data_IF_856389163608
#
_entry.id   IF_856389163608
#
_cell.length_a   1.000
_cell.length_b   1.000
_cell.length_c   1.000
_cell.angle_alpha   90.00
_cell.angle_beta   90.00
_cell.angle_gamma   90.00
#
_symmetry.space_group_name_H-M   'P 1'
#
loop_
_entity.id
_entity.type
_entity.pdbx_description
1 polymer ?
#
# COMPACT_ATOMS: atom_id res chain seq x y z
N UNK A 1 7.14 19.51 63.61
CA UNK A 1 5.62 19.98 64.45
C UNK A 1 5.10 20.18 63.02
N UNK A 2 4.26 18.90 63.00
CA UNK A 2 2.52 18.84 62.73
C UNK A 2 2.36 20.94 62.40
N UNK A 3 0.81 20.37 61.40
CA UNK A 3 -0.19 19.46 61.14
C UNK A 3 -1.04 20.70 60.29
N UNK A 4 -2.04 20.47 59.08
CA UNK A 4 -3.40 20.62 59.19
C UNK A 4 -3.54 20.85 58.26
N UNK A 5 -4.59 19.18 57.83
CA UNK A 5 -5.36 19.35 56.47
C UNK A 5 -6.38 20.40 56.63
N UNK A 6 -7.17 20.05 55.49
CA UNK A 6 -8.68 20.70 55.04
C UNK A 6 -9.67 21.61 55.83
N UNK A 7 -10.29 22.25 54.61
CA UNK A 7 -11.62 22.37 54.98
C UNK A 7 -12.73 22.78 53.41
N UNK A 8 -13.67 22.58 53.55
CA UNK A 8 -14.80 22.36 52.59
C UNK A 8 -15.18 23.52 52.21
N UNK A 9 -16.13 23.42 50.87
CA UNK A 9 -17.80 24.02 50.58
C UNK A 9 -17.26 24.12 49.06
N UNK A 10 -18.49 24.09 48.37
CA UNK A 10 -20.04 23.15 48.39
C UNK A 10 -20.71 23.22 47.36
N UNK A 11 -22.10 22.73 47.15
CA UNK A 11 -22.94 22.20 46.40
C UNK A 11 -23.07 23.03 44.78
N UNK A 12 -23.12 22.45 43.52
CA UNK A 12 -24.73 22.27 43.00
C UNK A 12 -24.70 21.28 41.94
N UNK A 13 -25.85 20.69 41.56
CA UNK A 13 -26.09 19.73 40.45
C UNK A 13 -27.15 20.69 39.65
N UNK A 14 -27.03 20.30 38.59
CA UNK A 14 -28.47 20.33 37.73
C UNK A 14 -27.49 20.25 36.34
N UNK A 15 -28.18 19.56 35.05
CA UNK A 15 -28.87 18.81 35.04
C UNK A 15 -29.25 18.07 33.54
N UNK A 16 -29.51 17.17 33.30
CA UNK A 16 -30.15 16.72 31.49
C UNK A 16 -29.83 15.51 31.34
N UNK A 17 -30.64 14.37 31.70
CA UNK A 17 -31.52 13.82 30.83
C UNK A 17 -31.62 13.20 29.78
N UNK A 18 -31.43 11.71 29.80
CA UNK A 18 -31.44 10.66 28.65
C UNK A 18 -32.38 9.84 29.22
N UNK A 19 -33.18 9.31 28.83
CA UNK A 19 -34.13 8.14 29.54
C UNK A 19 -35.02 7.43 28.38
N UNK A 20 -34.87 6.19 28.24
CA UNK A 20 -36.35 5.80 27.68
C UNK A 20 -36.19 4.19 27.08
N UNK A 21 -36.74 3.48 28.22
CA UNK A 21 -37.06 1.83 27.33
C UNK A 21 -35.95 0.55 27.52
N UNK A 22 -36.15 -0.40 27.95
CA UNK A 22 -37.08 -0.90 29.05
C UNK A 22 -36.97 -2.51 28.95
N UNK A 23 -36.65 -3.41 30.17
CA UNK A 23 -36.42 -4.46 30.45
C UNK A 23 -38.00 -4.36 30.83
N UNK A 24 -38.28 -5.57 31.22
CA UNK A 24 -38.24 -7.23 30.90
C UNK A 24 -39.57 -7.94 32.24
N UNK A 25 -40.01 -8.97 31.51
CA UNK A 25 -40.66 -9.91 32.62
C UNK A 25 -40.77 -11.40 31.58
N UNK A 26 -40.23 -12.77 31.96
CA UNK A 26 -40.61 -13.68 32.69
C UNK A 26 -41.32 -14.36 32.59
N UNK A 27 -41.32 -15.84 32.85
CA UNK A 27 -42.09 -17.25 32.70
C UNK A 27 -41.83 -17.85 31.46
N UNK A 28 -41.51 -19.15 31.19
CA UNK A 28 -41.16 -20.19 32.35
C UNK A 28 -41.10 -21.28 31.89
N UNK A 29 -40.11 -22.71 32.50
CA UNK A 29 -40.31 -24.01 32.03
C UNK A 29 -41.19 -24.73 31.52
N UNK A 30 -41.42 -25.51 30.83
CA UNK A 30 -40.98 -27.29 31.04
C UNK A 30 -41.33 -27.67 29.42
N UNK A 31 -39.89 -28.93 29.74
CA UNK A 31 -40.59 -30.25 29.01
C UNK A 31 -40.71 -30.78 28.03
N UNK A 32 -39.98 -31.68 27.24
CA UNK A 32 -40.43 -33.43 26.99
C UNK A 32 -41.09 -33.78 25.75
N UNK A 33 -40.11 -34.65 25.07
CA UNK A 33 -40.79 -35.59 24.41
C UNK A 33 -41.32 -35.53 22.88
N UNK A 34 -40.45 -36.18 21.86
CA UNK A 34 -40.39 -36.99 20.79
C UNK A 34 -40.65 -38.65 21.23
N UNK A 35 -41.25 -39.53 20.46
CA UNK A 35 -41.80 -39.88 19.42
C UNK A 35 -43.08 -40.46 19.27
N UNK A 36 -44.37 -40.92 18.59
CA UNK A 36 -43.96 -42.34 17.54
C UNK A 36 -44.24 -41.80 16.08
N UNK A 37 -44.20 -42.61 15.14
CA UNK A 37 -44.63 -43.19 13.85
C UNK A 37 -45.88 -44.18 14.02
N UNK A 38 -46.10 -44.46 12.91
CA UNK A 38 -47.01 -44.46 11.14
C UNK A 38 -48.03 -44.70 10.74
N UNK A 39 -48.09 -44.77 9.63
CA UNK A 39 -48.88 -46.11 8.76
C UNK A 39 -50.68 -45.43 8.57
N UNK A 40 -50.98 -45.72 7.13
CA UNK A 40 -51.43 -46.06 6.05
C UNK A 40 -51.73 -45.91 4.78
N UNK A 41 -51.36 -46.46 3.57
CA UNK A 41 -51.17 -48.20 2.79
C UNK A 41 -52.81 -48.33 2.52
N UNK A 42 -53.43 -48.22 1.76
CA UNK A 42 -53.85 -49.40 0.59
C UNK A 42 -54.39 -48.42 -1.04
N UNK A 43 -53.85 -49.19 -2.14
CA UNK A 43 -54.15 -49.88 -2.87
C UNK A 43 -55.57 -50.03 -3.67
N UNK A 44 -55.30 -50.19 -4.86
CA UNK A 44 -56.19 -51.55 -5.66
C UNK A 44 -56.09 -51.43 -7.03
N UNK A 45 -55.41 -52.75 -7.47
CA UNK A 45 -55.23 -53.54 -8.64
C UNK A 45 -57.29 -53.63 -9.57
N UNK A 46 -56.70 -53.26 -10.79
CA UNK A 46 -57.77 -54.78 -11.77
C UNK A 46 -57.01 -54.47 -13.64
N UNK A 47 -55.96 -54.92 -13.73
CA UNK A 47 -56.19 -56.17 -14.16
C UNK A 47 -57.16 -56.06 -15.45
N UNK A 48 -56.78 -56.86 -17.28
CA UNK A 48 -56.12 -57.95 -17.96
C UNK A 48 -56.29 -57.08 -19.37
N UNK A 49 -54.91 -57.06 -20.64
CA UNK A 49 -55.28 -58.70 -21.10
C UNK A 49 -54.43 -58.72 -22.45
N UNK A 50 -53.37 -59.58 -22.72
CA UNK A 50 -53.15 -59.71 -24.33
C UNK A 50 -52.16 -58.63 -24.47
N UNK A 51 -50.85 -59.05 -25.35
CA UNK A 51 -50.45 -60.71 -26.06
C UNK A 51 -48.64 -60.46 -26.27
N UNK A 52 -48.29 -61.78 -26.43
CA UNK A 52 -46.87 -61.98 -26.76
C UNK A 52 -46.24 -62.18 -28.07
N UNK A 53 -45.14 -61.71 -28.43
CA UNK A 53 -44.31 -62.16 -29.25
C UNK A 53 -43.21 -60.91 -29.96
N UNK A 54 -41.75 -61.03 -30.25
CA UNK A 54 -41.03 -61.52 -30.38
C UNK A 54 -40.61 -61.17 -31.98
N UNK A 55 -40.09 -60.64 -32.21
CA UNK A 55 -38.58 -60.61 -33.11
C UNK A 55 -37.23 -59.90 -33.11
N UNK A 56 -36.52 -60.00 -33.09
CA UNK A 56 -35.10 -59.36 -33.17
C UNK A 56 -34.54 -59.17 -35.21
N UNK A 57 -34.22 -57.87 -35.20
CA UNK A 57 -33.16 -57.86 -36.35
C UNK A 57 -33.01 -56.34 -36.41
N UNK A 58 -31.62 -56.69 -36.42
CA UNK A 58 -30.53 -55.70 -36.59
C UNK A 58 -30.44 -54.67 -37.80
N UNK A 59 -30.25 -52.97 -37.65
CA UNK A 59 -29.55 -52.29 -38.32
C UNK A 59 -28.36 -51.33 -37.99
N UNK A 60 -27.67 -51.67 -37.74
CA UNK A 60 -26.09 -51.18 -38.69
C UNK A 60 -26.12 -49.64 -38.38
N UNK A 61 -24.87 -49.20 -38.41
CA UNK A 61 -24.53 -47.75 -37.49
C UNK A 61 -24.30 -46.92 -38.58
N UNK A 62 -25.27 -45.61 -38.35
CA UNK A 62 -24.38 -44.17 -38.53
C UNK A 62 -23.72 -43.63 -37.68
N UNK A 63 -22.75 -44.01 -37.36
CA UNK A 63 -21.51 -42.66 -37.02
C UNK A 63 -21.62 -41.30 -37.99
N UNK A 64 -22.67 -40.43 -37.25
CA UNK A 64 -22.30 -39.25 -37.75
C UNK A 64 -21.38 -38.49 -37.22
N UNK A 65 -19.82 -38.57 -37.42
CA UNK A 65 -18.83 -37.73 -37.92
C UNK A 65 -19.35 -36.08 -37.23
N UNK A 66 -19.53 -35.92 -35.94
CA UNK A 66 -19.45 -34.63 -35.73
C UNK A 66 -18.31 -34.41 -35.68
N UNK A 67 -18.11 -33.23 -36.52
CA UNK A 67 -16.98 -32.77 -36.88
C UNK A 67 -16.64 -31.94 -35.62
N UNK A 68 -15.44 -32.26 -34.19
CA UNK A 68 -15.19 -31.37 -33.34
C UNK A 68 -14.38 -30.23 -34.11
N UNK A 69 -15.33 -29.75 -34.34
CA UNK A 69 -14.75 -27.77 -34.68
C UNK A 69 -14.36 -27.91 -33.14
N UNK A 70 -13.05 -28.03 -32.62
CA UNK A 70 -12.74 -27.21 -31.43
C UNK A 70 -13.17 -25.99 -31.86
N UNK A 71 -14.05 -25.52 -30.90
CA UNK A 71 -14.86 -24.05 -30.63
C UNK A 71 -13.23 -23.38 -29.59
N UNK A 72 -12.66 -23.01 -30.18
CA UNK A 72 -12.00 -22.29 -29.43
C UNK A 72 -12.48 -21.23 -29.64
N UNK A 73 -12.88 -20.94 -28.48
CA UNK A 73 -13.68 -19.64 -27.81
C UNK A 73 -14.98 -19.97 -26.76
N UNK A 74 -13.89 -20.63 -25.67
CA UNK A 74 -14.42 -20.35 -24.33
C UNK A 74 -14.88 -18.80 -24.16
N UNK A 75 -16.13 -18.59 -24.00
CA UNK A 75 -16.67 -16.81 -23.55
C UNK A 75 -16.14 -16.06 -22.60
N UNK A 76 -14.89 -15.52 -22.88
CA UNK A 76 -13.78 -14.65 -22.56
C UNK A 76 -15.40 -13.27 -22.78
N UNK A 77 -15.36 -12.79 -21.65
CA UNK A 77 -15.85 -11.24 -21.74
C UNK A 77 -15.01 -10.04 -22.77
N UNK A 78 -15.83 -9.90 -23.47
CA UNK A 78 -15.24 -8.68 -24.30
C UNK A 78 -14.18 -7.69 -23.82
N UNK A 79 -12.96 -7.74 -23.91
CA UNK A 79 -12.30 -6.88 -23.58
C UNK A 79 -12.51 -5.71 -24.03
N UNK A 80 -12.08 -4.52 -23.08
CA UNK A 80 -12.29 -3.00 -23.31
C UNK A 80 -11.36 -2.38 -24.34
N UNK A 81 -11.94 -1.70 -25.19
CA UNK A 81 -11.35 -0.89 -25.73
C UNK A 81 -11.23 0.60 -25.50
N UNK A 82 -9.65 0.78 -25.36
CA UNK A 82 -9.39 2.41 -24.92
C UNK A 82 -10.10 3.24 -25.72
N UNK A 83 -11.44 4.04 -25.43
CA UNK A 83 -11.63 5.08 -26.28
C UNK A 83 -10.72 6.27 -27.04
N UNK A 84 -11.00 6.84 -27.61
CA UNK A 84 -9.81 7.83 -28.74
C UNK A 84 -9.93 9.12 -27.73
N UNK A 85 -11.12 9.31 -27.04
CA UNK A 85 -10.81 10.35 -26.05
C UNK A 85 -9.93 10.31 -25.01
N UNK A 86 -10.07 9.10 -24.81
CA UNK A 86 -9.00 8.97 -23.23
C UNK A 86 -7.60 8.30 -23.90
N UNK A 87 -7.29 7.93 -25.11
CA UNK A 87 -5.59 7.72 -25.93
C UNK A 87 -5.10 8.96 -25.91
N UNK A 88 -5.86 10.08 -26.22
CA UNK A 88 -5.79 11.36 -25.98
C UNK A 88 -5.09 12.21 -24.84
N UNK A 89 -5.32 11.73 -23.96
CA UNK A 89 -5.06 12.26 -22.58
C UNK A 89 -3.80 11.61 -22.53
N UNK A 90 -3.18 10.69 -23.02
CA UNK A 90 -1.75 10.17 -23.02
C UNK A 90 -0.84 10.68 -23.49
N UNK A 91 -1.00 11.78 -24.21
CA UNK A 91 0.03 12.76 -24.92
C UNK A 91 -0.44 14.48 -23.80
N UNK A 92 -1.43 14.63 -23.02
CA UNK A 92 -1.38 16.07 -22.38
C UNK A 92 -1.73 15.88 -21.29
N UNK A 93 -0.65 16.22 -20.50
CA UNK A 93 -0.92 16.23 -18.76
C UNK A 93 -1.36 17.11 -17.77
N UNK A 94 -2.06 18.11 -18.99
CA UNK A 94 -2.74 19.10 -18.36
C UNK A 94 -4.71 18.12 -18.41
N UNK A 95 -4.78 17.50 -19.41
CA UNK A 95 -6.11 16.87 -19.19
C UNK A 95 -6.01 15.57 -19.01
N UNK A 96 -4.88 14.90 -18.75
CA UNK A 96 -4.36 13.83 -18.12
C UNK A 96 -4.53 13.69 -16.47
N UNK A 97 -4.26 15.38 -15.76
CA UNK A 97 -4.45 15.60 -14.10
C UNK A 97 -5.86 15.83 -14.47
N UNK A 98 -6.73 16.42 -15.18
CA UNK A 98 -8.29 17.12 -14.77
C UNK A 98 -9.14 15.98 -15.02
N UNK A 99 -8.71 14.55 -15.79
CA UNK A 99 -8.90 13.89 -15.67
C UNK A 99 -9.05 12.68 -14.32
N UNK A 100 -7.83 12.42 -14.08
CA UNK A 100 -7.54 11.75 -12.64
C UNK A 100 -7.48 12.67 -11.42
N UNK A 101 -7.81 14.12 -11.13
CA UNK A 101 -8.07 15.00 -9.96
C UNK A 101 -9.48 14.72 -9.50
N UNK A 102 -9.25 13.98 -8.27
CA UNK A 102 -10.73 13.74 -7.18
C UNK A 102 -11.14 14.90 -6.49
N UNK A 103 -10.44 16.29 -6.93
CA UNK A 103 -10.57 17.59 -6.34
C UNK A 103 -10.42 17.32 -4.67
N UNK A 104 -10.36 18.27 -4.19
CA UNK A 104 -9.79 18.58 -2.57
C UNK A 104 -10.75 17.54 -1.42
N UNK A 105 -12.20 17.25 -2.29
CA UNK A 105 -13.04 16.42 -0.97
C UNK A 105 -13.09 14.92 -1.66
N UNK A 106 -12.18 15.00 -2.64
CA UNK A 106 -12.18 13.13 -3.67
C UNK A 106 -13.69 12.91 -3.90
N UNK A 107 -14.40 14.25 -4.28
CA UNK A 107 -15.80 13.99 -4.85
C UNK A 107 -15.72 13.74 -6.45
N UNK A 108 -14.73 13.61 -7.18
CA UNK A 108 -14.70 12.94 -8.22
C UNK A 108 -14.11 12.16 -8.20
N UNK A 109 -13.42 11.15 -7.41
CA UNK A 109 -12.69 10.09 -7.75
C UNK A 109 -13.17 8.86 -8.70
N UNK A 110 -14.71 9.24 -8.47
CA UNK A 110 -15.53 7.89 -9.48
C UNK A 110 -14.52 8.09 -11.17
N UNK A 111 -14.31 8.84 -11.51
CA UNK A 111 -13.65 9.11 -12.92
C UNK A 111 -12.85 8.92 -12.84
N UNK A 112 -11.38 8.97 -12.10
CA UNK A 112 -10.73 7.64 -12.43
C UNK A 112 -10.92 6.12 -11.96
N UNK A 113 -11.90 5.99 -11.47
CA UNK A 113 -12.20 4.50 -11.35
C UNK A 113 -12.94 4.34 -12.92
N UNK A 114 -13.61 4.99 -13.21
CA UNK A 114 -14.39 4.80 -14.30
C UNK A 114 -13.33 4.49 -15.59
N UNK A 115 -12.36 4.83 -15.50
CA UNK A 115 -11.24 5.22 -16.49
C UNK A 115 -10.32 4.00 -16.61
N UNK A 116 -9.58 3.69 -15.57
CA UNK A 116 -8.67 2.61 -14.88
C UNK A 116 -9.25 1.40 -14.28
N UNK A 117 -10.67 0.89 -13.97
CA UNK A 117 -10.88 -0.10 -13.27
C UNK A 117 -11.37 -1.00 -14.64
N UNK A 118 -10.51 -1.99 -15.39
CA UNK A 118 -11.31 -2.13 -16.36
C UNK A 118 -10.33 -4.10 -16.30
N UNK A 119 -11.30 -4.74 -16.11
CA UNK A 119 -11.18 -6.48 -15.82
C UNK A 119 -9.88 -7.07 -17.22
N UNK A 120 -10.14 -6.45 -17.96
CA UNK A 120 -9.30 -6.36 -19.09
C UNK A 120 -9.14 -5.94 -20.54
N UNK A 121 -8.15 -5.23 -20.62
CA UNK A 121 -8.10 -4.05 -21.99
C UNK A 121 -7.80 -4.69 -22.96
N UNK A 122 -8.11 -4.54 -24.33
CA UNK A 122 -7.51 -4.66 -25.64
C UNK A 122 -5.92 -4.29 -25.53
N UNK A 123 -5.33 -4.77 -26.42
CA UNK A 123 -4.07 -4.25 -27.10
C UNK A 123 -3.17 -3.44 -26.42
N UNK A 124 -3.01 -2.25 -27.17
CA UNK A 124 -1.77 -1.76 -26.14
C UNK A 124 -2.22 -0.63 -25.12
N UNK A 125 -3.81 -0.70 -24.94
CA UNK A 125 -4.21 -0.30 -24.16
C UNK A 125 -4.25 0.15 -22.65
N UNK A 126 -3.60 -1.23 -21.92
CA UNK A 126 -2.86 -0.76 -20.32
C UNK A 126 -1.70 0.14 -20.62
N UNK A 127 -0.84 -0.83 -21.76
CA UNK A 127 0.16 1.21 -21.40
C UNK A 127 -0.26 2.08 -22.22
N UNK A 128 -1.68 2.05 -23.21
CA UNK A 128 -1.99 3.19 -23.04
C UNK A 128 -2.61 3.99 -21.43
N UNK A 129 -3.24 3.53 -20.90
CA UNK A 129 -3.80 3.66 -19.69
C UNK A 129 -2.35 4.04 -18.58
N UNK A 130 -0.99 3.95 -18.65
CA UNK A 130 -0.02 4.15 -18.03
C UNK A 130 0.60 5.04 -18.40
N UNK A 131 0.43 5.23 -19.77
CA UNK A 131 1.05 6.98 -19.98
C UNK A 131 0.06 8.16 -19.29
N UNK A 132 -1.10 7.54 -19.15
CA UNK A 132 -2.14 8.79 -18.79
C UNK A 132 -2.35 8.71 -17.48
N UNK A 133 -1.53 7.79 -16.34
CA UNK A 133 -1.06 8.04 -15.09
C UNK A 133 -0.17 8.97 -14.82
N UNK A 134 1.03 8.25 -15.86
CA UNK A 134 2.34 9.32 -15.74
C UNK A 134 2.05 10.72 -16.09
N UNK A 135 1.19 10.82 -16.97
CA UNK A 135 0.87 12.42 -17.38
C UNK A 135 0.34 13.06 -16.37
N UNK A 136 -0.34 12.35 -15.39
CA UNK A 136 -1.37 12.98 -14.77
C UNK A 136 -0.52 13.75 -13.09
N UNK A 137 0.50 12.72 -12.98
CA UNK A 137 1.11 12.24 -11.52
C UNK A 137 2.41 13.12 -11.64
N UNK A 138 3.21 12.73 -12.55
CA UNK A 138 4.61 12.69 -12.72
C UNK A 138 5.08 14.30 -12.27
N UNK A 139 5.96 14.91 -12.34
CA UNK A 139 6.67 15.57 -11.94
C UNK A 139 6.65 16.66 -13.46
N UNK A 140 6.51 17.78 -14.04
CA UNK A 140 5.93 18.40 -15.48
C UNK A 140 7.90 18.92 -16.05
N UNK A 141 8.68 18.87 -14.94
CA UNK A 141 10.26 18.52 -15.22
C UNK A 141 10.89 18.10 -14.18
N UNK A 142 12.52 17.12 -14.21
CA UNK A 142 13.41 17.27 -13.17
C UNK A 142 13.54 18.18 -12.08
N UNK A 143 13.86 18.37 -11.36
CA UNK A 143 13.75 19.34 -10.70
C UNK A 143 12.51 20.41 -9.65
N UNK A 144 10.97 19.93 -9.84
CA UNK A 144 9.85 20.52 -10.18
C UNK A 144 8.96 19.62 -9.03
N UNK A 145 8.72 20.43 -7.79
CA UNK A 145 7.93 19.70 -7.10
C UNK A 145 6.74 19.10 -7.49
N UNK A 146 6.11 18.08 -7.16
CA UNK A 146 4.93 17.73 -7.29
C UNK A 146 3.70 19.40 -6.68
N UNK A 147 2.98 19.20 -7.71
CA UNK A 147 1.90 19.99 -7.41
C UNK A 147 0.36 18.94 -6.76
N UNK A 148 0.01 20.02 -5.98
CA UNK A 148 -1.43 19.38 -4.84
C UNK A 148 -2.80 18.69 -6.20
N UNK A 149 -2.87 18.92 -7.29
CA UNK A 149 -3.28 18.20 -8.71
C UNK A 149 -2.80 17.08 -8.96
N UNK A 150 -1.38 16.94 -8.71
CA UNK A 150 -0.75 15.86 -9.26
C UNK A 150 -0.75 14.81 -7.87
N UNK A 151 -0.42 14.95 -6.87
CA UNK A 151 -0.71 14.59 -5.71
C UNK A 151 -2.46 13.92 -5.70
N UNK A 152 -3.17 14.98 -5.45
CA UNK A 152 -4.40 14.42 -5.30
C UNK A 152 -4.87 13.21 -6.60
N UNK A 153 -4.24 13.09 -8.07
CA UNK A 153 -4.51 12.23 -8.43
C UNK A 153 -3.26 11.42 -8.46
N UNK A 154 -2.60 10.69 -7.98
CA UNK A 154 -2.06 9.97 -7.34
C UNK A 154 -2.72 9.42 -6.39
N UNK A 155 -3.46 9.88 -5.55
CA UNK A 155 -4.20 9.39 -4.85
C UNK A 155 -5.61 8.68 -5.41
N UNK A 156 -6.01 9.31 -6.40
CA UNK A 156 -7.08 8.93 -7.02
C UNK A 156 -7.21 7.72 -8.08
N UNK A 157 -5.78 7.30 -8.40
CA UNK A 157 -4.63 6.14 -8.97
C UNK A 157 -4.65 4.76 -7.92
N UNK A 158 -4.23 5.17 -7.26
CA UNK A 158 -4.10 4.20 -5.93
C UNK A 158 -5.37 3.85 -5.57
N UNK A 159 -6.33 4.55 -4.78
CA UNK A 159 -7.71 4.73 -4.97
C UNK A 159 -8.47 3.69 -5.57
N UNK A 160 -8.34 3.89 -7.15
CA UNK A 160 -9.24 3.29 -8.09
C UNK A 160 -8.50 1.74 -8.35
N UNK A 161 -7.00 1.80 -8.01
CA UNK A 161 -6.44 0.13 -8.08
C UNK A 161 -6.75 -0.60 -6.98
N UNK A 162 -7.03 -0.15 -5.85
CA UNK A 162 -6.80 -0.85 -4.93
C UNK A 162 -8.16 -2.16 -4.60
N UNK A 163 -6.97 -3.14 -4.19
CA UNK A 163 -8.10 -4.50 -4.26
C UNK A 163 -8.41 -4.92 -5.73
N UNK A 164 -7.63 -4.67 -6.59
CA UNK A 164 -7.84 -4.85 -8.10
C UNK A 164 -6.39 -5.36 -9.04
N UNK A 165 -6.78 -6.57 -9.67
CA UNK A 165 -5.63 -6.99 -10.36
C UNK A 165 -5.15 -5.91 -11.76
N UNK A 166 -3.58 -5.52 -11.43
CA UNK A 166 -2.74 -4.50 -12.16
C UNK A 166 -2.87 -5.12 -13.20
N UNK A 167 -3.07 -4.69 -15.03
CA UNK A 167 -3.15 -5.36 -15.62
C UNK A 167 -1.28 -5.15 -15.93
N UNK A 168 -0.34 -6.06 -16.63
CA UNK A 168 1.09 -5.91 -16.68
C UNK A 168 1.56 -4.95 -17.66
N UNK A 169 0.77 -4.44 -18.23
CA UNK A 169 1.13 -2.89 -19.41
C UNK A 169 0.79 -1.66 -18.51
N UNK A 170 -0.27 -1.81 -17.40
CA UNK A 170 -0.27 -0.70 -16.43
C UNK A 170 0.73 -0.78 -15.01
N UNK A 171 0.91 -1.92 -14.86
CA UNK A 171 1.61 -1.92 -13.48
C UNK A 171 3.32 -1.16 -13.58
N UNK A 172 4.00 -0.96 -14.47
CA UNK A 172 5.17 -0.29 -14.13
C UNK A 172 4.83 1.32 -13.94
N UNK A 173 3.90 1.72 -15.10
CA UNK A 173 3.37 2.74 -14.90
C UNK A 173 2.72 3.53 -13.31
N UNK A 174 2.25 2.46 -12.89
CA UNK A 174 1.69 2.79 -11.39
C UNK A 174 2.96 2.36 -10.46
N UNK A 175 4.11 1.79 -10.45
CA UNK A 175 5.27 1.10 -9.82
C UNK A 175 5.79 2.68 -9.94
N UNK A 176 5.82 3.80 -10.82
CA UNK A 176 7.01 4.70 -11.15
C UNK A 176 6.52 6.05 -10.29
N UNK A 177 5.38 6.10 -10.67
CA UNK A 177 3.79 6.94 -9.78
C UNK A 177 4.49 6.88 -8.37
N UNK A 178 3.92 5.90 -7.62
CA UNK A 178 4.54 5.24 -6.29
C UNK A 178 5.87 5.86 -6.10
N UNK A 179 7.04 5.28 -6.73
CA UNK A 179 8.19 5.55 -6.54
C UNK A 179 7.96 7.14 -6.14
N UNK A 180 7.90 8.27 -7.48
CA UNK A 180 7.98 9.22 -6.98
C UNK A 180 7.10 10.13 -5.72
N UNK A 181 6.32 9.28 -5.29
CA UNK A 181 5.88 9.67 -3.94
C UNK A 181 6.50 8.80 -2.64
N UNK A 182 7.54 8.49 -3.16
CA UNK A 182 8.16 6.82 -1.95
C UNK A 182 8.04 7.29 -0.73
N UNK A 183 7.99 8.73 0.05
CA UNK A 183 8.08 9.19 1.23
C UNK A 183 6.44 9.11 1.52
N UNK A 184 5.56 9.14 1.26
CA UNK A 184 4.32 9.07 0.97
C UNK A 184 3.46 7.76 1.06
N UNK A 185 4.44 6.97 0.65
CA UNK A 185 4.21 5.17 0.31
C UNK A 185 4.63 4.91 1.57
N UNK A 186 5.85 4.93 1.93
CA UNK A 186 6.68 4.55 3.27
C UNK A 186 6.18 4.86 4.31
N UNK A 187 5.31 5.87 4.54
CA UNK A 187 4.75 6.49 5.47
C UNK A 187 3.11 5.76 5.65
N UNK A 188 2.23 5.31 4.58
CA UNK A 188 1.08 5.03 5.13
C UNK A 188 1.21 3.89 4.57
N UNK A 189 1.86 2.51 4.68
CA UNK A 189 2.09 1.25 4.60
C UNK A 189 2.52 1.18 6.37
N UNK A 190 3.23 1.98 6.95
CA UNK A 190 4.03 1.34 8.47
C UNK A 190 2.93 1.99 9.57
N UNK A 191 1.73 1.98 9.39
CA UNK A 191 0.32 3.17 10.03
C UNK A 191 0.92 4.69 10.20
N UNK A 192 1.82 4.84 9.52
CA UNK A 192 2.06 6.11 10.12
C UNK A 192 1.62 7.54 9.30
N UNK A 193 0.26 7.15 8.73
CA UNK A 193 -0.37 7.97 7.81
C UNK A 193 -1.08 9.23 8.66
N UNK A 194 -1.33 10.27 8.41
CA UNK A 194 -2.14 11.69 8.48
C UNK A 194 -3.62 11.01 9.31
N UNK A 195 -4.04 10.63 10.22
CA UNK A 195 -5.24 10.30 10.99
C UNK A 195 -6.50 11.31 10.71
N UNK A 196 -6.09 12.55 10.56
CA UNK A 196 -6.98 13.67 10.72
C UNK A 196 -6.95 14.53 9.10
N UNK A 197 -6.24 13.37 8.04
CA UNK A 197 -6.17 14.11 7.06
C UNK A 197 -7.59 14.47 6.44
N UNK A 198 -7.85 15.49 5.74
CA UNK A 198 -9.18 15.83 5.50
C UNK A 198 -9.71 15.85 3.92
N UNK A 199 -8.53 15.39 3.31
CA UNK A 199 -8.68 15.19 1.73
C UNK A 199 -7.00 14.59 1.33
N UNK A 200 -6.96 14.33 -0.39
CA UNK A 200 -6.29 13.33 -0.75
C UNK A 200 -5.05 13.84 -1.26
N UNK A 201 -4.58 15.17 -0.52
CA UNK A 201 -3.25 16.01 -0.81
C UNK A 201 -3.35 16.35 0.06
N UNK A 202 -1.89 16.85 0.95
CA UNK A 202 -1.52 18.20 1.21
C UNK A 202 -0.41 19.16 0.86
N UNK A 203 -0.69 20.58 1.06
CA UNK A 203 -0.03 21.38 1.05
C UNK A 203 1.70 21.26 1.84
N UNK A 204 2.44 21.85 0.35
CA UNK A 204 3.93 22.02 1.54
C UNK A 204 3.72 22.68 2.69
N UNK A 205 3.15 23.57 3.00
CA UNK A 205 2.88 24.25 4.10
C UNK A 205 2.09 23.38 5.00
N UNK A 206 0.85 22.60 4.98
CA UNK A 206 0.38 21.58 5.64
C UNK A 206 1.20 20.51 6.04
N UNK A 207 1.90 20.27 5.09
CA UNK A 207 2.98 18.97 5.37
C UNK A 207 4.32 19.43 5.97
N UNK A 208 4.66 20.71 6.45
CA UNK A 208 5.47 21.18 6.74
C UNK A 208 5.67 20.80 8.94
N UNK A 209 6.43 20.47 9.10
CA UNK A 209 6.74 20.40 10.63
C UNK A 209 6.70 21.36 11.58
N UNK A 210 5.66 21.13 12.63
CA UNK A 210 5.31 21.76 13.46
C UNK A 210 6.27 22.10 14.48
N UNK A 211 5.20 22.90 15.33
CA UNK A 211 6.32 23.35 16.46
C UNK A 211 6.97 22.51 17.31
N UNK A 212 6.36 21.47 17.51
CA UNK A 212 7.05 20.04 18.35
C UNK A 212 8.11 19.54 17.49
N UNK A 213 8.06 19.53 16.00
CA UNK A 213 8.76 19.32 15.24
C UNK A 213 8.45 17.54 14.76
N UNK A 214 6.94 17.95 14.42
CA UNK A 214 6.30 16.18 13.87
C UNK A 214 5.43 16.83 12.63
N UNK A 215 5.71 15.88 11.91
CA UNK A 215 4.96 16.01 10.84
C UNK A 215 4.51 14.19 10.12
N UNK A 216 3.24 13.80 9.86
CA UNK A 216 3.25 12.69 9.60
C UNK A 216 3.67 12.44 7.98
N UNK A 217 4.34 13.48 7.16
CA UNK A 217 5.03 13.30 5.55
C UNK A 217 5.98 13.16 5.85
N UNK A 218 6.85 12.81 6.91
CA UNK A 218 8.16 12.09 6.63
C UNK A 218 9.11 13.91 7.04
N UNK A 219 10.18 14.09 7.18
CA UNK A 219 11.16 14.67 7.87
C UNK A 219 12.06 15.41 6.73
N UNK A 220 12.20 15.11 5.54
CA UNK A 220 13.56 15.65 4.65
C UNK A 220 12.83 15.99 3.56
N UNK A 221 11.15 16.53 3.89
CA UNK A 221 10.47 17.44 2.68
C UNK A 221 10.95 17.95 1.83
N UNK A 222 11.08 18.26 0.25
CA UNK A 222 11.33 19.11 -0.19
C UNK A 222 10.72 20.11 0.29
N UNK A 223 11.09 21.89 0.02
CA UNK A 223 10.33 22.51 0.12
C UNK A 223 9.20 22.90 -1.15
N UNK A 224 7.76 23.22 -0.78
CA UNK A 224 6.93 23.53 -1.91
C UNK A 224 6.34 22.26 -2.47
N UNK A 225 6.78 20.80 -1.97
CA UNK A 225 6.00 19.82 -2.90
C UNK A 225 4.88 19.65 -2.25
N UNK A 226 4.11 19.46 -2.95
CA UNK A 226 2.43 18.68 -2.33
C UNK A 226 2.90 17.24 -2.26
N UNK A 227 2.29 16.53 -0.99
CA UNK A 227 1.94 15.26 -0.83
C UNK A 227 0.64 14.85 -0.84
N UNK A 228 1.08 13.52 -1.19
CA UNK A 228 -0.33 12.27 -1.67
C UNK A 228 -0.37 11.58 0.07
N UNK A 229 -2.38 11.68 0.33
CA UNK A 229 -2.60 11.44 1.65
C UNK A 229 -3.32 9.93 1.02
N UNK A 230 -2.57 8.75 1.00
CA UNK A 230 -3.00 7.65 0.80
C UNK A 230 -3.76 7.12 2.00
N UNK A 231 -3.58 7.47 3.32
CA UNK A 231 -4.42 7.12 4.54
C UNK A 231 -5.90 7.51 4.54
N UNK A 232 -6.67 8.73 4.23
CA UNK A 232 -7.58 9.03 3.68
C UNK A 232 -8.68 7.98 4.73
N UNK A 233 -8.78 8.44 5.94
CA UNK A 233 -9.56 7.43 6.40
C UNK A 233 -11.50 8.06 6.75
N UNK A 234 -11.16 9.50 7.31
CA UNK A 234 -12.21 10.21 7.48
C UNK A 234 -13.27 10.54 6.84
N UNK A 235 -14.77 9.82 6.45
CA UNK A 235 -15.78 10.66 5.63
C UNK A 235 -16.17 10.20 4.64
N UNK A 236 -15.03 9.18 4.28
CA UNK A 236 -16.09 8.53 2.87
C UNK A 236 -16.37 6.61 3.67
N UNK A 237 -16.79 6.45 2.95
CA UNK A 237 -17.51 4.85 2.87
C UNK A 237 -15.98 4.03 3.28
N UNK A 238 -16.13 3.20 3.70
CA UNK A 238 -14.72 2.34 3.92
C UNK A 238 -14.43 1.54 2.11
N UNK A 239 -15.55 1.80 1.37
CA UNK A 239 -15.13 1.68 -0.22
C UNK A 239 -14.26 2.91 -0.74
N UNK A 240 -13.87 3.25 0.06
CA UNK A 240 -12.64 4.47 -0.10
C UNK A 240 -11.38 4.49 0.35
N UNK A 241 -10.74 3.50 1.18
CA UNK A 241 -9.71 3.25 1.57
C UNK A 241 -8.77 2.85 0.62
N UNK A 242 -7.75 3.39 0.46
CA UNK A 242 -6.41 3.33 -0.52
C UNK A 242 -5.93 2.05 0.56
N UNK A 243 -6.12 1.22 -0.03
CA UNK A 243 -4.89 -0.54 0.77
C UNK A 243 -3.83 -0.40 0.03
N UNK A 244 -3.19 0.50 -0.12
CA UNK A 244 -1.42 0.87 -0.51
C UNK A 244 -0.52 -0.52 -0.54
N UNK A 245 -0.48 -0.79 1.14
CA UNK A 245 0.08 -2.27 0.61
C UNK A 245 -0.66 -3.60 -0.28
N UNK A 246 -1.93 -3.67 -0.61
CA UNK A 246 -2.70 -4.46 -1.15
C UNK A 246 -1.85 -3.94 -3.22
N UNK A 247 -1.62 -2.95 -3.15
CA UNK A 247 -1.70 -2.10 -4.34
C UNK A 247 -0.05 -2.41 -4.77
N UNK A 248 1.06 -2.33 -4.05
CA UNK A 248 2.30 -2.56 -3.70
C UNK A 248 2.58 -4.18 -4.01
N UNK A 249 1.78 -4.74 -3.13
CA UNK A 249 2.26 -6.30 -3.36
C UNK A 249 1.34 -6.89 -4.72
N UNK A 250 0.35 -6.15 -5.44
CA UNK A 250 -0.15 -6.26 -6.48
C UNK A 250 0.35 -5.67 -7.74
N UNK A 251 1.35 -5.18 -7.77
CA UNK A 251 2.47 -4.15 -8.53
C UNK A 251 3.77 -5.71 -8.13
N UNK A 252 3.76 -5.86 -7.51
CA UNK A 252 5.12 -6.86 -6.91
C UNK A 252 5.28 -8.23 -8.14
N UNK A 253 4.06 -8.76 -8.78
CA UNK A 253 3.87 -9.63 -9.80
C UNK A 253 5.02 -9.27 -10.71
N UNK A 254 4.95 -8.16 -11.34
CA UNK A 254 5.36 -8.31 -12.61
C UNK A 254 7.19 -7.32 -11.83
N UNK A 255 7.74 -8.17 -13.17
CA UNK A 255 9.39 -7.57 -12.73
C UNK A 255 9.87 -6.21 -12.86
N UNK A 256 9.42 -5.81 -13.52
CA UNK A 256 9.67 -4.02 -14.29
C UNK A 256 8.69 -3.64 -12.77
N UNK A 257 7.79 -3.68 -12.56
CA UNK A 257 7.29 -2.86 -10.99
C UNK A 257 7.98 -2.84 -9.68
N UNK A 258 8.54 -4.08 -9.45
CA UNK A 258 9.40 -4.91 -8.65
C UNK A 258 10.42 -3.97 -8.67
N UNK A 259 11.04 -4.16 -9.63
CA UNK A 259 12.35 -3.35 -9.75
C UNK A 259 12.49 -1.65 -9.26
N UNK A 260 11.23 -1.53 -9.82
CA UNK A 260 10.92 0.15 -10.11
C UNK A 260 11.13 0.87 -8.35
N UNK A 261 9.95 -0.56 -7.76
CA UNK A 261 9.69 -0.28 -6.44
C UNK A 261 10.66 -0.15 -5.50
N UNK A 262 11.53 -1.04 -5.50
CA UNK A 262 12.64 -1.62 -4.88
C UNK A 262 14.02 -0.57 -4.46
N UNK A 263 13.93 -0.66 -6.42
CA UNK A 263 15.30 0.68 -6.59
C UNK A 263 14.43 1.68 -5.68
N UNK A 264 13.67 2.50 -5.99
CA UNK A 264 13.21 3.54 -5.06
C UNK A 264 13.16 3.42 -3.86
N UNK A 265 12.75 2.05 -2.77
CA UNK A 265 13.17 2.22 -1.53
C UNK A 265 14.65 2.34 -1.36
N UNK A 266 15.48 1.67 -1.67
CA UNK A 266 16.74 1.28 -1.36
C UNK A 266 17.73 2.80 -2.36
N UNK A 267 17.20 3.28 -2.60
CA UNK A 267 17.44 5.02 -3.15
C UNK A 267 17.22 5.55 -1.67
N UNK A 268 15.67 5.67 -1.64
CA UNK A 268 15.51 6.07 -0.39
C UNK A 268 15.90 5.82 0.96
N UNK A 269 15.91 5.02 0.90
CA UNK A 269 17.13 4.28 2.37
C UNK A 269 18.51 5.21 2.24
N UNK A 270 19.14 5.28 1.50
CA UNK A 270 20.55 5.84 0.56
C UNK A 270 20.19 7.40 1.36
N UNK A 271 19.48 7.81 0.52
CA UNK A 271 19.04 9.29 0.46
C UNK A 271 18.76 10.02 2.12
N UNK A 272 17.80 8.67 2.44
CA UNK A 272 17.77 8.96 4.30
C UNK A 272 18.76 9.54 5.17
N UNK A 273 19.80 7.99 5.06
CA UNK A 273 20.68 8.33 5.85
C UNK A 273 21.58 9.33 5.59
N UNK A 274 22.25 9.79 4.39
CA UNK A 274 23.42 10.65 4.06
C UNK A 274 22.63 12.11 4.73
N UNK A 275 21.26 12.45 4.89
CA UNK A 275 20.74 13.63 5.85
C UNK A 275 20.96 13.41 7.48
N UNK A 276 21.37 12.30 8.13
CA UNK A 276 21.15 12.00 9.96
C UNK A 276 22.31 12.72 10.02
N UNK A 277 22.62 13.45 11.58
CA UNK A 277 23.43 13.99 11.72
C UNK A 277 24.34 12.89 12.46
N UNK A 278 25.73 13.15 12.70
CA UNK A 278 27.19 12.10 13.15
C UNK A 278 26.50 11.08 14.12
N UNK A 279 25.74 11.31 14.85
CA UNK A 279 24.83 10.42 15.89
C UNK A 279 23.53 9.77 15.67
N UNK A 280 23.40 9.94 13.93
CA UNK A 280 22.48 8.88 13.44
C UNK A 280 20.67 9.85 14.04
N UNK A 281 21.06 11.01 14.65
CA UNK A 281 19.86 11.96 15.15
C UNK A 281 19.16 12.92 14.09
N UNK A 282 18.31 13.39 14.05
CA UNK A 282 17.29 13.87 13.34
C UNK A 282 18.08 15.62 13.13
N UNK A 283 18.56 16.23 12.33
CA UNK A 283 19.39 17.67 12.43
C UNK A 283 18.39 18.65 12.51
N UNK A 284 16.79 18.55 12.81
CA UNK A 284 15.71 19.39 13.08
C UNK A 284 15.35 19.15 14.29
N UNK A 285 15.54 18.30 14.77
CA UNK A 285 15.18 17.74 16.27
C UNK A 285 15.23 19.30 17.48
N UNK A 286 14.24 19.65 18.12
CA UNK A 286 13.91 20.69 18.66
C UNK A 286 13.47 20.06 20.38
N UNK A 287 14.83 19.69 20.86
CA UNK A 287 14.81 18.78 22.09
C UNK A 287 13.74 20.46 23.07
N UNK A 288 12.80 20.96 23.24
CA UNK A 288 12.51 21.80 24.16
C UNK A 288 12.45 21.70 25.61
N UNK A 289 12.42 22.49 26.37
CA UNK A 289 11.91 22.76 27.71
C UNK A 289 10.61 21.82 28.09
N UNK A 290 9.74 21.46 27.23
CA UNK A 290 8.14 21.37 27.11
C UNK A 290 8.45 19.76 27.09
N UNK A 291 8.98 19.40 26.06
CA UNK A 291 9.57 17.72 25.47
C UNK A 291 9.80 17.40 26.84
N UNK A 292 10.83 17.85 27.08
CA UNK A 292 11.84 17.15 28.14
C UNK A 292 10.85 17.17 29.45
N UNK A 293 9.75 18.15 29.72
CA UNK A 293 8.83 17.63 31.25
C UNK A 293 7.60 17.05 30.92
N UNK A 294 7.39 16.71 29.36
CA UNK A 294 6.79 15.80 29.49
C UNK A 294 7.23 14.48 29.71
N UNK A 295 8.09 13.91 28.69
CA UNK A 295 9.08 12.59 29.08
C UNK A 295 9.01 12.69 30.50
N UNK A 296 9.06 13.24 31.75
CA UNK A 296 9.11 13.29 32.87
C UNK A 296 7.51 12.85 33.46
N UNK A 297 6.72 13.15 32.72
CA UNK A 297 5.07 13.27 33.02
C UNK A 297 4.74 11.90 32.26
N UNK A 298 5.34 11.09 31.69
CA UNK A 298 4.78 10.11 30.92
C UNK A 298 5.46 8.71 31.82
N UNK A 299 6.48 8.96 32.39
CA UNK A 299 7.75 7.69 32.93
C UNK A 299 8.57 7.72 31.77
N UNK A 300 9.08 6.50 32.42
CA UNK A 300 10.72 5.75 31.42
C UNK A 300 10.24 5.84 30.24
N UNK A 301 8.68 5.51 29.77
CA UNK A 301 7.98 4.67 28.89
C UNK A 301 8.21 5.82 27.63
N UNK A 302 8.08 7.22 27.64
CA UNK A 302 8.18 8.43 26.70
C UNK A 302 8.96 9.09 26.99
N UNK A 303 10.62 9.29 25.49
CA UNK A 303 11.25 10.39 25.97
C UNK A 303 11.48 10.71 24.69
N UNK A 304 11.30 11.90 24.36
CA UNK A 304 11.50 12.94 23.88
C UNK A 304 13.40 12.73 22.76
N UNK A 305 13.60 11.64 22.14
CA UNK A 305 15.56 12.02 21.63
C UNK A 305 15.22 12.42 20.22
N UNK A 306 16.70 13.10 20.27
CA UNK A 306 16.83 13.48 18.75
C UNK A 306 16.54 12.38 17.84
N UNK A 307 16.65 10.96 18.39
CA UNK A 307 16.46 10.05 17.48
C UNK A 307 15.42 9.38 16.94
N UNK A 308 14.41 9.56 17.85
CA UNK A 308 13.11 8.62 17.60
C UNK A 308 12.27 8.55 16.28
N UNK A 309 12.16 10.38 15.32
CA UNK A 309 11.88 9.93 14.44
C UNK A 309 12.31 9.41 13.17
N UNK A 310 13.76 9.29 13.41
CA UNK A 310 15.03 8.62 12.59
C UNK A 310 14.97 7.57 12.72
N UNK A 311 14.46 6.77 14.17
CA UNK A 311 14.20 5.38 14.23
C UNK A 311 12.97 4.72 13.60
N UNK A 312 11.94 5.36 13.56
CA UNK A 312 10.47 5.12 12.64
C UNK A 312 10.80 4.87 11.65
N UNK A 313 11.52 6.06 10.94
CA UNK A 313 11.77 6.56 9.63
C UNK A 313 12.30 4.93 9.28
N UNK A 314 13.46 4.95 10.00
CA UNK A 314 14.60 3.73 9.28
C UNK A 314 13.50 2.40 9.54
N UNK A 315 12.85 2.12 10.50
CA UNK A 315 11.63 1.13 10.53
C UNK A 315 10.86 0.82 9.55
N UNK A 316 10.24 2.06 9.05
CA UNK A 316 9.08 2.03 7.97
C UNK A 316 9.80 1.78 6.55
N UNK A 317 11.08 2.09 6.03
CA UNK A 317 11.65 1.89 5.33
C UNK A 317 12.20 0.48 4.80
N UNK A 318 12.60 -0.27 6.18
CA UNK A 318 13.21 -1.41 6.33
C UNK A 318 12.13 -2.40 6.02
N UNK A 319 10.66 -2.23 6.84
CA UNK A 319 9.50 -2.52 6.68
C UNK A 319 9.19 -3.27 5.01
N UNK A 320 9.31 -2.07 4.14
CA UNK A 320 8.80 -1.77 2.75
C UNK A 320 9.38 -2.41 2.00
N UNK A 321 10.60 -2.72 2.30
CA UNK A 321 11.54 -3.36 1.63
C UNK A 321 11.89 -4.87 2.13
N UNK A 322 11.28 -5.14 3.03
CA UNK A 322 11.21 -6.55 3.70
C UNK A 322 10.07 -7.10 3.04
N UNK A 323 8.58 -6.64 2.84
CA UNK A 323 7.66 -6.81 2.43
C UNK A 323 7.58 -6.79 0.74
N UNK A 324 8.09 -6.38 -0.06
CA UNK A 324 8.60 -6.38 -1.23
C UNK A 324 9.10 -8.03 -1.42
N UNK A 325 10.08 -7.98 -0.69
CA UNK A 325 10.70 -9.60 -0.62
C UNK A 325 10.12 -10.70 -0.58
N UNK A 326 8.69 -10.50 0.90
CA UNK A 326 8.09 -11.01 1.04
C UNK A 326 6.80 -11.45 0.32
N UNK A 327 6.57 -10.74 -0.58
CA UNK A 327 5.42 -10.72 -1.97
C UNK A 327 6.01 -11.30 -3.38
N UNK A 328 7.31 -11.11 -3.38
CA UNK A 328 7.74 -12.06 -4.49
C UNK A 328 7.99 -13.45 -4.23
N UNK A 329 8.19 -13.91 -2.82
CA UNK A 329 8.68 -15.35 -2.32
C UNK A 329 7.17 -15.77 -2.10
N UNK A 330 5.84 -15.26 -1.49
CA UNK A 330 4.97 -15.25 -1.77
C UNK A 330 4.08 -15.64 -3.29
N UNK A 331 4.78 -14.81 -4.17
CA UNK A 331 4.25 -15.19 -5.67
C UNK A 331 4.65 -16.53 -6.14
N UNK A 332 5.77 -16.46 -5.60
CA UNK A 332 6.90 -17.86 -5.90
C UNK A 332 6.28 -19.36 -5.98
N UNK A 333 5.60 -19.69 -4.09
CA UNK A 333 5.06 -20.53 -4.01
C UNK A 333 3.67 -20.35 -4.38
N UNK A 334 2.84 -19.58 -4.67
CA UNK A 334 1.40 -19.81 -4.70
C UNK A 334 1.67 -20.10 -6.34
N UNK A 335 2.98 -20.09 -7.12
CA UNK A 335 2.69 -19.69 -8.68
C UNK A 335 2.30 -19.30 -9.25
N UNK A 336 1.92 -17.75 -8.53
CA UNK A 336 1.87 -16.73 -9.97
C UNK A 336 3.04 -16.21 -10.20
N UNK A 337 4.43 -16.03 -9.72
CA UNK A 337 5.60 -16.34 -10.51
C UNK A 337 5.84 -17.56 -10.56
N UNK A 338 5.41 -18.17 -11.91
CA UNK A 338 5.78 -19.33 -12.51
C UNK A 338 7.08 -19.99 -12.77
N UNK A 339 7.96 -18.76 -13.06
CA UNK A 339 9.39 -19.19 -13.20
C UNK A 339 10.21 -17.90 -12.63
N UNK A 340 10.70 -18.20 -11.18
CA UNK A 340 11.33 -17.41 -10.49
C UNK A 340 13.06 -17.24 -11.03
N UNK A 341 13.39 -17.66 -11.37
CA UNK A 341 14.67 -17.21 -12.05
C UNK A 341 14.72 -16.72 -13.43
N UNK A 342 13.63 -16.50 -14.53
CA UNK A 342 13.38 -15.33 -15.28
C UNK A 342 12.77 -13.94 -14.44
N UNK A 343 11.63 -14.39 -14.15
CA UNK A 343 11.54 -13.35 -13.13
C UNK A 343 12.49 -12.43 -12.44
N UNK A 344 13.31 -13.32 -11.53
CA UNK A 344 14.49 -12.66 -11.30
C UNK A 344 15.16 -11.98 -12.70
N UNK A 345 15.84 -12.66 -13.42
CA UNK A 345 16.67 -12.00 -14.67
C UNK A 345 16.19 -10.78 -14.87
N UNK A 346 14.83 -10.61 -15.17
CA UNK A 346 14.06 -9.85 -15.29
C UNK A 346 14.35 -8.58 -14.69
N UNK A 347 13.68 -8.36 -12.88
CA UNK A 347 14.09 -7.60 -12.17
C UNK A 347 15.88 -6.98 -12.40
N UNK A 348 16.31 -7.88 -12.44
CA UNK A 348 17.87 -7.77 -12.48
C UNK A 348 18.15 -6.13 -14.02
N UNK A 349 17.36 -6.71 -14.82
CA UNK A 349 17.78 -6.04 -16.32
C UNK A 349 16.83 -4.80 -15.82
N UNK A 350 15.72 -4.62 -15.00
CA UNK A 350 15.19 -3.77 -14.62
C UNK A 350 15.74 -2.42 -13.28
N UNK A 351 17.02 -3.30 -12.39
CA UNK A 351 17.04 -2.61 -11.66
C UNK A 351 18.36 -1.56 -12.05
N UNK A 352 18.18 -0.57 -11.54
CA UNK A 352 19.35 0.62 -12.42
C UNK A 352 20.97 0.40 -11.16
N UNK A 353 20.83 0.07 -10.28
CA UNK A 353 22.09 -0.52 -9.69
C UNK A 353 22.04 0.11 -7.93
N UNK A 354 23.10 0.01 -7.22
CA UNK A 354 22.88 0.51 -5.82
C UNK A 354 23.55 1.91 -5.67
N UNK A 355 22.81 1.79 -4.36
CA UNK A 355 22.52 3.87 -4.18
C UNK A 355 23.39 3.64 -2.75
N UNK A 356 24.70 4.83 -2.62
CA UNK A 356 25.22 4.79 -1.67
C UNK A 356 24.93 6.40 -1.31
N UNK A 357 24.69 6.67 0.29
CA UNK A 357 24.71 7.44 0.73
C UNK A 357 26.06 8.21 0.61
N UNK A 358 26.03 10.18 0.59
CA UNK A 358 27.28 10.84 0.77
C UNK A 358 27.98 10.90 2.50
N UNK A 359 29.30 10.98 2.03
CA UNK A 359 29.98 10.91 3.14
C UNK A 359 30.04 11.58 3.47
N UNK A 360 29.59 12.67 3.34
CA UNK A 360 29.30 14.09 4.14
C UNK A 360 27.72 14.63 4.29
N UNK A 361 27.20 15.14 5.30
CA UNK A 361 25.86 15.52 5.68
C UNK A 361 25.44 16.48 4.56
N UNK A 362 24.33 15.65 4.03
CA UNK A 362 23.39 16.48 2.72
C UNK A 362 22.36 16.96 3.40
N UNK A 363 22.58 18.41 2.91
CA UNK A 363 21.57 19.76 3.97
C UNK A 363 20.03 19.78 2.79
N UNK A 364 20.58 19.43 1.22
CA UNK A 364 19.65 19.42 0.35
C UNK A 364 18.35 18.79 0.27
N UNK A 365 17.23 19.20 0.09
CA UNK A 365 15.51 18.42 -0.08
C UNK A 365 15.54 18.77 -1.58
N UNK A 366 15.79 17.76 -2.19
CA UNK A 366 15.41 17.79 -3.55
C UNK A 366 13.88 17.09 -3.25
N UNK A 367 12.81 17.22 -4.16
CA UNK A 367 11.68 16.57 -5.16
C UNK A 367 12.01 15.28 -4.94
N UNK A 368 10.66 14.90 -4.10
CA UNK A 368 10.81 12.78 -4.00
C UNK A 368 10.83 12.35 -4.81
N UNK A 369 10.21 12.76 -6.47
CA UNK A 369 10.81 12.93 -8.02
C UNK A 369 11.80 12.29 -8.30
N UNK A 370 12.67 13.42 -8.09
CA UNK A 370 14.23 13.22 -8.36
C UNK A 370 15.08 12.31 -7.57
N UNK A 371 14.75 12.29 -6.64
CA UNK A 371 15.01 11.09 -5.97
C UNK A 371 14.83 9.63 -6.08
N UNK A 372 13.42 9.46 -6.33
CA UNK A 372 13.04 8.17 -7.26
C UNK A 372 14.35 7.72 -8.68
N UNK A 373 14.22 9.15 -9.56
CA UNK A 373 15.02 9.45 -10.67
C UNK A 373 16.67 9.47 -10.01
N UNK A 374 17.27 9.07 -8.73
CA UNK A 374 18.49 9.58 -8.72
C UNK A 374 19.49 8.27 -9.36
N UNK A 375 20.61 9.03 -9.96
CA UNK A 375 21.76 7.48 -11.03
C UNK A 375 22.08 6.72 -9.67
N UNK A 376 22.54 5.49 -10.05
CA UNK A 376 22.76 4.75 -9.29
C UNK A 376 24.45 4.99 -9.18
N UNK A 377 25.14 4.60 -7.83
CA UNK A 377 26.30 5.20 -7.60
C UNK A 377 27.45 4.04 -7.99
N UNK A 378 26.71 2.49 -7.94
CA UNK A 378 27.38 1.70 -8.24
C UNK A 378 26.78 0.67 -8.69
N UNK A 379 27.12 -0.45 -8.93
CA UNK A 379 26.74 -1.77 -9.71
C UNK A 379 26.31 -2.48 -8.38
N UNK A 380 24.81 -3.19 -8.58
CA UNK A 380 24.70 -3.74 -7.34
C UNK A 380 25.89 -4.99 -7.08
N UNK A 381 26.39 -5.41 -5.58
CA UNK A 381 27.17 -6.44 -5.23
C UNK A 381 26.22 -7.69 -4.70
N UNK A 382 26.46 -8.60 -4.95
CA UNK A 382 26.39 -9.76 -4.60
C UNK A 382 24.59 -10.35 -4.89
N UNK A 383 23.92 -11.26 -4.15
CA UNK A 383 22.60 -11.20 -4.11
C UNK A 383 21.62 -9.97 -4.42
N UNK A 384 20.94 -9.80 -5.27
CA UNK A 384 19.83 -8.78 -5.32
C UNK A 384 18.64 -8.78 -4.38
N UNK A 385 18.54 -10.37 -4.34
CA UNK A 385 16.97 -10.81 -3.70
C UNK A 385 17.76 -11.05 -2.31
N UNK A 386 18.98 -10.62 -1.51
CA UNK A 386 19.26 -11.23 -0.07
C UNK A 386 18.51 -9.47 0.33
N UNK A 387 17.33 -8.67 0.20
CA UNK A 387 17.31 -7.62 1.28
C UNK A 387 18.20 -6.86 2.34
N UNK A 388 18.26 -7.74 3.08
CA UNK A 388 19.23 -7.90 4.43
C UNK A 388 20.36 -7.25 4.32
N UNK A 389 20.66 -8.19 2.93
CA UNK A 389 22.28 -7.89 3.07
C UNK A 389 22.30 -6.80 2.17
N UNK A 390 21.42 -6.30 0.91
CA UNK A 390 21.61 -5.39 0.62
C UNK A 390 21.68 -3.78 1.39
N UNK A 391 20.57 -3.82 2.56
CA UNK A 391 20.67 -2.68 3.45
C UNK A 391 21.83 -2.57 4.58
N UNK A 392 22.25 -3.86 4.91
CA UNK A 392 23.54 -3.61 6.16
C UNK A 392 24.58 -2.86 5.47
N UNK A 393 24.80 -3.86 3.85
CA UNK A 393 25.86 -3.10 2.79
C UNK A 393 25.65 -1.78 2.48
N UNK A 394 25.06 -1.31 2.32
CA UNK A 394 24.82 0.57 2.69
C UNK A 394 24.59 1.29 3.61
N UNK A 395 24.29 0.54 4.64
CA UNK A 395 24.24 1.20 6.26
C UNK A 395 25.89 1.24 6.93
N UNK A 396 26.24 -0.42 6.71
CA UNK A 396 27.47 -0.19 7.35
C UNK A 396 28.70 0.82 6.55
N UNK A 397 28.60 0.48 5.34
CA UNK A 397 29.58 1.38 4.61
C UNK A 397 29.17 3.28 5.30
N UNK A 398 27.67 3.60 5.53
CA UNK A 398 27.71 4.76 5.97
C UNK A 398 27.85 4.96 7.62
N UNK A 399 27.66 4.15 8.15
CA UNK A 399 28.45 4.13 9.86
C UNK A 399 29.95 4.47 9.95
N UNK A 400 30.69 3.74 8.69
CA UNK A 400 32.25 3.89 8.94
C UNK A 400 32.59 5.32 8.33
N UNK A 401 31.74 5.83 7.30
CA UNK A 401 31.98 6.84 6.23
C UNK A 401 31.76 8.21 7.25
N UNK A 402 31.08 7.51 8.09
CA UNK A 402 30.43 8.90 8.71
C UNK A 402 30.62 9.22 10.45
N UNK A 403 31.86 8.01 10.79
CA UNK A 403 32.30 7.65 11.97
C UNK A 403 31.47 7.57 13.10
N UNK A 404 29.52 7.16 12.75
CA UNK A 404 28.75 7.07 13.97
C UNK A 404 29.46 5.93 14.91
N UNK A 405 29.09 6.92 16.32
CA UNK A 405 29.62 5.96 17.26
C UNK A 405 28.91 4.92 17.55
N UNK A 406 29.85 3.63 17.74
CA UNK A 406 29.46 2.19 17.87
C UNK A 406 28.02 1.91 18.64
N UNK A 407 28.11 2.18 19.80
CA UNK A 407 26.77 1.94 20.52
C UNK A 407 25.38 2.14 20.35
N UNK A 408 25.64 3.68 19.02
CA UNK A 408 24.32 4.11 18.23
C UNK A 408 24.36 3.42 17.06
N UNK A 409 25.42 2.85 16.38
CA UNK A 409 25.48 2.03 15.17
C UNK A 409 24.92 0.51 15.13
N UNK A 410 24.99 -0.11 16.78
CA UNK A 410 25.00 -1.62 17.21
C UNK A 410 23.05 -1.17 17.39
N UNK A 411 22.73 -0.41 17.97
CA UNK A 411 21.07 0.09 18.10
C UNK A 411 20.09 0.15 16.75
N UNK A 412 21.08 0.44 16.30
CA UNK A 412 20.22 1.10 14.60
C UNK A 412 20.46 -0.38 13.79
N UNK A 413 21.38 -0.86 14.08
CA UNK A 413 21.76 -2.22 12.97
C UNK A 413 20.63 -3.54 13.73
N UNK A 414 20.92 -3.15 15.06
CA UNK A 414 19.65 -4.11 15.60
C UNK A 414 18.09 -3.81 15.46
N UNK A 415 17.64 -2.76 15.68
CA UNK A 415 16.63 -2.15 14.41
C UNK A 415 16.21 -2.24 13.04
N UNK A 416 17.16 -2.16 11.91
CA UNK A 416 16.81 -2.36 10.86
C UNK A 416 16.81 -3.96 10.65
N UNK A 417 17.46 -4.71 11.63
CA UNK A 417 17.14 -6.18 11.51
C UNK A 417 15.99 -6.65 11.92
N UNK A 418 15.47 -6.56 13.25
CA UNK A 418 14.19 -6.73 13.79
C UNK A 418 13.01 -6.16 12.81
N UNK A 419 13.16 -4.92 11.95
CA UNK A 419 11.85 -4.53 11.09
C UNK A 419 12.28 -5.48 9.70
N UNK A 420 13.37 -6.01 9.22
CA UNK A 420 13.56 -6.21 8.37
C UNK A 420 12.72 -7.92 8.39
N UNK A 421 13.25 -8.31 9.59
CA UNK A 421 12.43 -10.04 9.80
C UNK A 421 11.01 -9.45 10.42
N UNK A 422 10.67 -8.62 10.90
CA UNK A 422 9.32 -8.13 11.14
C UNK A 422 8.38 -8.21 9.75
N UNK A 423 9.27 -7.20 9.14
CA UNK A 423 8.21 -7.20 7.74
C UNK A 423 8.68 -8.19 6.53
N UNK A 424 9.41 -9.13 6.58
CA UNK A 424 9.30 -10.19 6.21
C UNK A 424 8.43 -11.86 6.56
N UNK A 425 8.28 -11.62 7.67
CA UNK A 425 7.40 -12.32 8.57
C UNK A 425 5.69 -11.88 9.20
N UNK A 426 5.74 -10.91 9.37
CA UNK A 426 4.13 -10.23 9.27
C UNK A 426 3.90 -9.20 8.32
N UNK A 427 4.59 -9.22 7.29
CA UNK A 427 4.34 -7.78 6.49
C UNK A 427 2.61 -8.25 5.72
N UNK A 428 2.45 -6.78 6.81
CA UNK A 428 0.54 -6.90 6.27
C UNK A 428 0.56 -6.02 5.21
N UNK A 429 0.55 -6.51 3.57
CA UNK A 429 0.03 -6.24 2.83
C UNK A 429 -1.64 -6.78 2.77
#
# INVERSE_FOLDING_TARGET
MRNGDDDHIGHDDAGSAAGGAGNGADQGDAALSAPPSPVGRRAWLRSHRLLVSAMATAVVALAVAIPLTVSDSADAAPCWSVPAKARALAGDPAAARKALDPLDDASNLQRARRLLTHDRVCGDGAKVLGRIVTAATSATTSGSPHTMAQARSAFAVASALSHREIPPGLAPAVARMLAEYVVDVTRDVSDGHDRDATGPAESAEGAALDDTGFTPYGRFLAPHEAHTNFGLYEGLDSAHHVSLGVVITELAKDPEAFAILYDAERTYFAHYLERLTDRAGDPAARLTAKSKAEDKKFGEDWHAYDTDWPDNDLEDITDVIAALMQARTRYAKNGTITDLAAFDKSVRAHTDGAYRPAADRVTTRPPMGDIAERPPSARVRGDLFDGRQQLFTVYDAWVRDRDIPAERAGTLRQLLDDHYVRGLWLGRF
#
